data_IF_267409640673
#
_entry.id   IF_267409640673
#
_cell.length_a   1.000
_cell.length_b   1.000
_cell.length_c   1.000
_cell.angle_alpha   90.00
_cell.angle_beta   90.00
_cell.angle_gamma   90.00
#
_symmetry.space_group_name_H-M   'P 1'
#
loop_
_entity.id
_entity.type
_entity.pdbx_description
1 polymer ?
#
# COMPACT_ATOMS: atom_id res chain seq x y z
N UNK A 1 16.04 60.84 14.75
CA UNK A 1 15.04 60.48 13.73
C UNK A 1 14.44 59.50 13.73
N UNK A 2 13.31 59.61 14.33
CA UNK A 2 12.43 58.71 14.38
C UNK A 2 11.49 58.98 12.83
N UNK A 3 11.54 57.45 12.07
CA UNK A 3 10.03 57.76 10.96
C UNK A 3 9.33 56.44 11.43
N UNK A 4 8.17 57.23 11.89
CA UNK A 4 7.08 56.65 11.84
C UNK A 4 6.56 55.87 10.09
N UNK A 5 6.25 54.78 10.29
CA UNK A 5 5.56 54.12 8.89
C UNK A 5 4.62 53.02 9.78
N UNK A 6 3.32 53.09 9.86
CA UNK A 6 2.43 52.02 10.13
C UNK A 6 1.44 51.95 8.51
N UNK A 7 1.26 50.94 8.45
CA UNK A 7 0.36 50.24 7.67
C UNK A 7 -0.22 48.97 7.67
N UNK A 8 -1.13 48.98 8.07
CA UNK A 8 -1.92 47.63 7.57
C UNK A 8 -2.09 46.08 8.26
N UNK A 9 -3.59 46.17 9.48
CA UNK A 9 -3.49 45.23 9.78
C UNK A 9 -3.79 44.15 8.80
N UNK A 10 -3.52 42.58 9.37
CA UNK A 10 -4.83 41.58 9.49
C UNK A 10 -4.01 40.09 10.03
N UNK A 11 -4.83 40.04 11.33
CA UNK A 11 -4.99 38.32 11.16
C UNK A 11 -3.48 37.09 11.76
N UNK A 12 -3.44 36.95 13.14
CA UNK A 12 -3.35 35.40 13.77
C UNK A 12 -2.87 35.75 14.89
N UNK A 13 -3.30 35.52 15.81
CA UNK A 13 -2.24 35.24 17.22
C UNK A 13 -2.85 34.22 17.81
N UNK A 14 -1.91 33.29 17.67
CA UNK A 14 -1.65 31.74 18.33
C UNK A 14 -1.87 32.21 20.27
N UNK A 15 -2.79 31.41 20.71
CA UNK A 15 -1.71 31.70 22.53
C UNK A 15 -2.10 30.69 23.04
N UNK A 16 -1.17 29.81 22.71
CA UNK A 16 -0.83 28.68 23.89
C UNK A 16 -1.14 29.14 25.41
N UNK A 17 -1.70 28.18 26.04
CA UNK A 17 -1.76 28.28 27.17
C UNK A 17 -0.17 27.45 28.14
N UNK A 18 0.07 27.86 29.47
CA UNK A 18 0.79 27.44 30.57
C UNK A 18 0.62 28.50 31.83
N UNK A 19 -0.10 27.96 32.28
CA UNK A 19 0.67 27.51 34.22
C UNK A 19 0.74 29.05 34.75
N UNK A 20 -0.12 28.41 35.88
CA UNK A 20 0.02 28.74 37.66
C UNK A 20 -0.01 30.23 38.04
N UNK A 21 -0.99 30.44 38.92
CA UNK A 21 -0.35 31.40 40.23
C UNK A 21 -1.58 31.59 40.92
N UNK A 22 -2.39 31.28 42.10
CA UNK A 22 -2.60 31.86 43.39
C UNK A 22 -3.49 33.22 43.75
N UNK A 23 -4.71 33.52 44.30
CA UNK A 23 -5.14 32.67 45.85
C UNK A 23 -5.78 33.59 46.59
N UNK A 24 -7.00 33.74 46.74
CA UNK A 24 -7.78 33.84 47.63
C UNK A 24 -7.99 35.44 48.14
N UNK A 25 -9.68 35.55 48.19
CA UNK A 25 -10.42 36.38 49.25
C UNK A 25 -11.99 35.85 49.08
N UNK A 26 -12.70 36.11 50.13
CA UNK A 26 -14.47 35.77 49.76
C UNK A 26 -15.02 37.03 49.70
N UNK A 27 -16.63 36.75 49.53
CA UNK A 27 -17.04 37.66 48.73
C UNK A 27 -17.83 38.55 49.23
N UNK A 28 -18.24 39.93 48.96
CA UNK A 28 -19.14 40.69 48.95
C UNK A 28 -20.44 40.82 47.88
N UNK A 29 -21.91 40.85 48.22
CA UNK A 29 -23.06 40.75 47.09
C UNK A 29 -23.23 41.93 46.16
N UNK A 30 -23.31 41.27 44.85
CA UNK A 30 -25.10 42.26 44.42
C UNK A 30 -25.11 41.42 42.81
N UNK A 31 -26.17 41.24 42.58
CA UNK A 31 -27.27 41.18 41.41
C UNK A 31 -26.87 40.61 40.50
N UNK A 32 -27.69 39.50 39.85
CA UNK A 32 -28.33 39.64 39.10
C UNK A 32 -28.22 39.29 37.33
N UNK A 33 -28.86 38.04 36.71
CA UNK A 33 -29.42 37.41 35.52
C UNK A 33 -29.46 36.46 35.34
N UNK A 34 -30.07 35.42 35.19
CA UNK A 34 -30.74 34.18 34.39
C UNK A 34 -29.79 33.77 33.65
N UNK A 35 -29.97 32.31 33.05
CA UNK A 35 -30.80 31.09 33.45
C UNK A 35 -30.34 29.91 33.28
N UNK A 36 -30.40 28.86 33.73
CA UNK A 36 -30.62 27.98 33.49
C UNK A 36 -29.65 26.36 33.78
N UNK A 37 -29.28 25.71 34.78
CA UNK A 37 -29.01 23.98 34.88
C UNK A 37 -29.38 23.51 35.95
N UNK A 38 -30.38 22.79 36.12
CA UNK A 38 -29.71 21.24 36.98
C UNK A 38 -30.92 20.16 36.83
N UNK A 39 -30.98 18.74 36.23
CA UNK A 39 -31.73 17.66 36.38
C UNK A 39 -31.90 17.61 37.72
N UNK A 40 -33.58 16.81 38.12
CA UNK A 40 -33.74 16.62 38.86
C UNK A 40 -34.10 14.72 39.26
N UNK A 41 -33.61 13.97 39.66
CA UNK A 41 -33.64 12.65 39.60
C UNK A 41 -35.05 12.72 40.72
N UNK A 42 -35.39 11.83 40.39
CA UNK A 42 -36.40 11.25 41.44
C UNK A 42 -36.58 9.42 41.71
N UNK A 43 -35.97 9.25 42.31
CA UNK A 43 -35.79 8.13 42.93
C UNK A 43 -35.52 8.28 44.49
N UNK A 44 -37.53 8.23 45.57
CA UNK A 44 -37.27 7.14 46.52
C UNK A 44 -38.63 7.47 47.09
N UNK A 45 -39.35 6.30 47.40
CA UNK A 45 -40.27 6.19 48.27
C UNK A 45 -41.50 6.89 49.21
N UNK A 46 -42.44 5.87 48.66
CA UNK A 46 -43.99 6.47 49.54
C UNK A 46 -43.34 6.30 51.29
N UNK A 47 -44.63 6.90 51.91
CA UNK A 47 -45.97 6.85 51.80
C UNK A 47 -47.21 7.91 51.98
N UNK A 48 -47.99 8.21 52.09
CA UNK A 48 -48.82 9.07 52.25
C UNK A 48 -50.13 8.19 52.81
N UNK A 49 -50.43 8.66 54.23
CA UNK A 49 -51.97 7.78 55.19
C UNK A 49 -52.64 9.19 54.86
N UNK A 50 -53.68 9.01 54.49
CA UNK A 50 -55.00 8.83 55.29
C UNK A 50 -55.38 9.76 56.38
N UNK A 51 -56.17 10.77 56.73
CA UNK A 51 -57.57 10.40 56.16
C UNK A 51 -58.52 11.86 56.46
N UNK A 52 -59.52 12.14 55.65
CA UNK A 52 -60.30 12.49 55.82
C UNK A 52 -61.16 13.60 57.02
N UNK A 53 -61.37 14.98 55.90
CA UNK A 53 -63.55 14.98 56.50
C UNK A 53 -63.74 16.04 55.90
N UNK A 54 -64.56 15.94 54.65
CA UNK A 54 -65.81 15.72 54.38
C UNK A 54 -66.70 16.95 54.89
N UNK A 55 -66.86 17.65 54.76
CA UNK A 55 -67.78 18.78 54.60
C UNK A 55 -68.28 19.73 53.84
N UNK A 56 -68.04 19.81 52.55
CA UNK A 56 -68.87 20.98 51.49
C UNK A 56 -69.09 20.33 50.29
N UNK A 57 -69.50 18.96 50.04
CA UNK A 57 -70.59 18.78 49.30
C UNK A 57 -71.51 17.76 49.66
N UNK A 58 -72.18 18.21 50.43
CA UNK A 58 -74.00 17.96 50.76
C UNK A 58 -74.39 18.73 49.89
N UNK A 59 -75.37 19.09 49.16
CA UNK A 59 -76.19 17.79 48.47
C UNK A 59 -76.75 17.96 46.97
N UNK A 60 -75.90 16.79 46.44
CA UNK A 60 -76.80 15.86 45.18
C UNK A 60 -75.87 14.85 44.98
N UNK A 61 -75.29 14.17 45.92
CA UNK A 61 -75.11 12.98 45.30
C UNK A 61 -76.51 12.22 45.40
N UNK A 62 -77.20 12.04 44.54
CA UNK A 62 -78.50 11.53 44.11
C UNK A 62 -77.54 9.70 43.83
N UNK A 63 -77.93 9.36 45.30
CA UNK A 63 -77.10 7.70 45.27
C UNK A 63 -77.57 6.84 43.83
N UNK A 64 -77.01 6.29 42.87
CA UNK A 64 -76.75 5.60 42.12
C UNK A 64 -76.77 3.98 42.76
N UNK A 65 -76.78 3.61 43.90
CA UNK A 65 -76.92 2.36 44.42
C UNK A 65 -78.76 2.05 44.38
N UNK A 66 -79.19 2.69 44.17
CA UNK A 66 -80.82 2.61 43.85
C UNK A 66 -80.97 2.52 42.31
N UNK A 67 -80.16 2.48 41.37
CA UNK A 67 -80.29 2.44 39.66
C UNK A 67 -79.31 1.39 39.39
N UNK A 68 -79.00 0.79 40.23
CA UNK A 68 -78.34 -0.32 39.11
C UNK A 68 -79.25 -1.54 38.75
N UNK A 69 -80.17 -0.83 37.56
CA UNK A 69 -80.58 -2.09 36.65
C UNK A 69 -79.89 -2.60 36.13
N UNK A 70 -78.97 -3.74 35.67
CA UNK A 70 -77.96 -4.33 35.02
C UNK A 70 -79.18 -4.55 34.24
N UNK A 71 -79.35 -3.96 32.82
CA UNK A 71 -79.62 -4.40 31.77
C UNK A 71 -78.93 -5.58 30.95
N UNK A 72 -79.71 -6.61 30.98
CA UNK A 72 -79.70 -8.12 30.56
C UNK A 72 -79.63 -7.42 28.95
N UNK A 73 -78.70 -7.47 28.21
CA UNK A 73 -78.47 -7.83 27.05
C UNK A 73 -78.64 -8.68 26.25
N UNK A 74 -80.19 -9.02 25.98
CA UNK A 74 -79.59 -10.59 25.24
C UNK A 74 -79.47 -10.17 23.68
N UNK A 75 -78.86 -11.01 23.29
CA UNK A 75 -78.02 -10.60 21.48
C UNK A 75 -79.50 -11.98 20.87
N UNK A 76 -80.34 -11.79 20.48
CA UNK A 76 -81.07 -12.08 19.64
C UNK A 76 -80.06 -12.85 18.73
N UNK A 77 -78.94 -13.67 18.44
CA UNK A 77 -78.65 -14.66 17.50
C UNK A 77 -79.89 -15.47 17.28
N UNK A 78 -80.70 -15.63 15.87
CA UNK A 78 -81.64 -16.37 15.65
C UNK A 78 -80.98 -18.14 15.59
N UNK A 79 -80.81 -18.59 16.60
CA UNK A 79 -80.42 -20.09 17.02
C UNK A 79 -79.24 -20.50 15.73
N UNK A 80 -78.24 -19.30 15.03
CA UNK A 80 -77.14 -19.46 14.68
C UNK A 80 -75.94 -18.90 15.35
N UNK A 81 -74.90 -19.42 15.69
CA UNK A 81 -73.50 -19.29 16.32
C UNK A 81 -73.34 -18.02 15.34
N UNK A 82 -73.22 -16.77 16.59
CA UNK A 82 -72.86 -15.81 15.72
C UNK A 82 -71.43 -15.94 15.48
N UNK A 83 -71.36 -15.95 14.57
CA UNK A 83 -69.56 -16.10 13.20
C UNK A 83 -69.39 -14.53 12.86
N UNK A 84 -68.78 -13.47 13.48
CA UNK A 84 -68.62 -12.14 13.25
C UNK A 84 -67.38 -12.08 11.81
N UNK A 85 -67.04 -13.67 11.62
CA UNK A 85 -66.29 -13.48 10.80
C UNK A 85 -65.08 -13.43 11.25
N UNK A 86 -63.88 -13.70 10.94
CA UNK A 86 -62.60 -12.90 11.34
C UNK A 86 -62.45 -11.54 10.98
N UNK A 87 -62.65 -10.68 11.61
CA UNK A 87 -62.43 -9.37 11.66
C UNK A 87 -60.78 -9.07 11.82
N UNK A 88 -59.93 -9.53 10.54
CA UNK A 88 -58.42 -8.83 10.87
C UNK A 88 -59.11 -7.40 10.56
N UNK A 89 -58.28 -6.75 11.88
CA UNK A 89 -58.11 -5.64 12.09
C UNK A 89 -56.60 -5.62 11.62
N UNK A 90 -56.47 -4.87 10.21
CA UNK A 90 -55.04 -4.25 9.74
C UNK A 90 -54.40 -3.90 10.79
N UNK A 91 -53.22 -3.69 10.95
CA UNK A 91 -52.44 -3.78 12.26
C UNK A 91 -52.19 -1.91 11.90
N UNK A 92 -52.73 -0.96 11.55
CA UNK A 92 -52.25 0.42 11.26
C UNK A 92 -50.66 0.72 11.33
N UNK A 93 -50.08 -0.24 12.80
CA UNK A 93 -48.31 0.20 12.49
C UNK A 93 -47.74 -0.66 11.33
N UNK A 94 -48.31 -1.77 11.02
CA UNK A 94 -47.94 -2.25 9.81
C UNK A 94 -47.60 -1.25 8.33
N UNK A 95 -49.14 -1.05 8.18
CA UNK A 95 -49.39 0.16 7.12
C UNK A 95 -48.73 1.21 7.51
N UNK A 96 -48.32 1.88 8.49
CA UNK A 96 -47.61 2.79 9.01
C UNK A 96 -46.28 2.95 8.30
N UNK A 97 -45.79 1.56 8.85
CA UNK A 97 -44.44 1.75 8.35
C UNK A 97 -43.86 1.43 6.92
N UNK A 98 -44.94 0.39 6.27
CA UNK A 98 -45.06 -0.12 4.64
C UNK A 98 -44.83 1.35 4.19
N UNK A 99 -46.24 2.51 3.92
CA UNK A 99 -46.63 3.55 3.76
C UNK A 99 -45.08 4.23 3.37
N UNK A 100 -44.70 4.70 4.64
CA UNK A 100 -43.06 5.30 4.58
C UNK A 100 -41.93 4.78 3.90
N UNK A 101 -41.97 3.43 3.74
CA UNK A 101 -41.25 2.56 2.83
C UNK A 101 -40.43 1.61 3.71
N UNK A 102 -40.61 0.95 5.29
CA UNK A 102 -40.27 -0.11 5.75
C UNK A 102 -40.86 -1.63 5.28
N UNK A 103 -40.56 -2.06 4.39
CA UNK A 103 -40.72 -3.03 3.52
C UNK A 103 -39.73 -4.75 4.17
N UNK A 104 -38.64 -4.55 4.36
CA UNK A 104 -38.29 -5.54 5.09
C UNK A 104 -38.47 -5.93 6.62
N UNK A 105 -38.25 -7.83 6.57
CA UNK A 105 -38.68 -8.28 7.97
C UNK A 105 -37.56 -9.37 7.94
N UNK A 106 -36.65 -9.23 6.71
CA UNK A 106 -35.29 -10.10 7.54
C UNK A 106 -34.09 -10.00 6.39
N UNK A 107 -33.05 -10.14 6.40
CA UNK A 107 -31.94 -10.23 5.61
C UNK A 107 -31.14 -11.34 5.62
N UNK A 108 -30.44 -11.61 4.36
CA UNK A 108 -29.71 -12.69 3.55
C UNK A 108 -28.51 -12.99 4.99
N UNK A 109 -28.09 -13.91 5.19
CA UNK A 109 -27.03 -14.26 6.16
C UNK A 109 -25.67 -13.48 5.73
N UNK A 110 -25.30 -13.24 6.64
CA UNK A 110 -23.78 -11.94 6.65
C UNK A 110 -24.50 -10.83 6.88
N UNK A 111 -25.51 -10.41 6.94
CA UNK A 111 -25.90 -9.23 6.83
C UNK A 111 -27.30 -9.04 8.61
N UNK A 112 -26.94 -7.78 8.96
CA UNK A 112 -27.92 -7.45 9.91
C UNK A 112 -28.41 -6.02 9.90
N UNK A 113 -29.79 -5.96 10.72
CA UNK A 113 -31.10 -5.29 10.05
C UNK A 113 -30.59 -4.25 11.17
N UNK A 114 -30.92 -3.13 9.29
CA UNK A 114 -31.06 -1.32 9.90
C UNK A 114 -32.25 -0.46 9.62
N UNK A 115 -32.35 0.68 10.39
CA UNK A 115 -33.24 1.17 9.89
C UNK A 115 -34.74 1.08 10.26
N UNK A 116 -35.20 0.61 11.58
CA UNK A 116 -35.86 -0.35 12.19
C UNK A 116 -37.17 0.61 12.29
N UNK A 117 -38.70 0.48 11.57
CA UNK A 117 -39.86 1.15 11.95
C UNK A 117 -39.95 1.61 13.25
N UNK A 118 -40.42 3.28 13.69
CA UNK A 118 -40.48 2.95 14.74
C UNK A 118 -41.58 2.79 15.56
N UNK A 119 -42.81 2.27 14.59
CA UNK A 119 -44.27 1.65 15.20
C UNK A 119 -44.04 0.36 15.22
N UNK A 120 -43.36 -0.52 14.58
CA UNK A 120 -43.14 -1.77 14.55
C UNK A 120 -41.75 -2.34 14.22
N UNK A 121 -40.86 -3.09 15.08
CA UNK A 121 -39.62 -3.17 14.74
C UNK A 121 -39.45 -4.69 13.91
N UNK A 122 -40.33 -5.10 13.89
CA UNK A 122 -40.51 -6.43 12.42
C UNK A 122 -40.17 -5.80 11.43
N UNK A 123 -40.50 -4.41 11.16
CA UNK A 123 -40.20 -3.65 9.11
C UNK A 123 -38.88 -3.02 9.90
N UNK A 124 -38.08 -2.84 8.75
CA UNK A 124 -36.96 -1.82 8.93
C UNK A 124 -36.48 -1.59 6.74
N UNK A 125 -35.57 -0.60 6.77
CA UNK A 125 -35.07 -0.34 5.06
C UNK A 125 -33.91 -1.01 5.30
N UNK A 126 -33.32 -1.39 5.52
CA UNK A 126 -31.61 -1.32 4.91
C UNK A 126 -31.07 -2.62 6.07
N UNK A 127 -30.54 -3.69 4.72
CA UNK A 127 -29.97 -4.97 5.30
C UNK A 127 -28.03 -4.11 5.38
N UNK A 128 -27.48 -4.62 6.28
CA UNK A 128 -26.41 -3.81 6.34
C UNK A 128 -25.03 -5.09 6.24
N UNK A 129 -23.82 -5.11 5.75
CA UNK A 129 -23.64 -5.98 5.70
C UNK A 129 -22.56 -6.54 6.76
N UNK A 130 -22.26 -7.74 7.27
CA UNK A 130 -21.10 -7.70 8.48
C UNK A 130 -20.07 -7.42 8.94
N UNK A 131 -19.23 -7.13 7.50
CA UNK A 131 -17.96 -6.53 6.77
C UNK A 131 -18.26 -4.80 7.72
N UNK A 132 -19.35 -3.99 7.88
CA UNK A 132 -19.32 -2.90 8.27
C UNK A 132 -19.15 -3.11 9.87
N UNK A 133 -18.38 -2.62 10.65
CA UNK A 133 -18.35 -3.00 12.10
C UNK A 133 -17.75 -1.71 12.97
N UNK A 134 -16.73 -1.28 12.42
CA UNK A 134 -15.92 -0.13 13.27
C UNK A 134 -16.30 0.84 13.13
N UNK A 135 -16.54 1.77 14.00
CA UNK A 135 -16.93 3.48 14.10
C UNK A 135 -15.52 4.52 13.85
N UNK A 136 -15.79 5.69 13.44
CA UNK A 136 -14.75 6.42 12.86
C UNK A 136 -13.36 6.47 13.96
N UNK A 137 -13.33 6.26 14.66
CA UNK A 137 -12.13 6.38 15.44
C UNK A 137 -11.38 4.83 16.09
N UNK A 138 -12.04 3.51 15.25
CA UNK A 138 -11.70 2.15 15.63
C UNK A 138 -10.63 1.65 14.61
N UNK A 139 -10.27 2.22 13.77
CA UNK A 139 -8.94 1.90 12.84
C UNK A 139 -7.64 2.26 13.18
N UNK A 140 -6.50 1.99 13.52
CA UNK A 140 -5.79 2.14 13.87
C UNK A 140 -4.68 1.58 12.18
N UNK A 141 -3.63 2.42 11.89
CA UNK A 141 -2.21 2.23 11.55
C UNK A 141 -2.15 0.87 11.11
N UNK A 142 -1.75 0.34 9.63
CA UNK A 142 -1.85 0.65 9.02
C UNK A 142 -3.36 1.18 8.28
N UNK A 143 -4.58 0.48 9.23
CA UNK A 143 -5.81 0.65 7.87
C UNK A 143 -5.83 1.98 8.30
N UNK A 144 -7.26 2.81 7.52
CA UNK A 144 -8.09 3.55 7.14
C UNK A 144 -9.52 2.90 7.47
N UNK A 145 -10.46 3.94 7.75
CA UNK A 145 -11.57 4.27 7.35
C UNK A 145 -12.34 4.17 6.13
N UNK A 146 -13.07 3.12 5.72
CA UNK A 146 -13.48 2.43 4.72
C UNK A 146 -14.35 3.71 4.25
N UNK A 147 -14.36 4.61 2.77
CA UNK A 147 -14.92 6.01 2.42
C UNK A 147 -16.73 4.98 2.43
N UNK A 148 -16.87 4.16 2.27
CA UNK A 148 -18.28 3.68 2.68
C UNK A 148 -18.83 2.83 3.35
N UNK A 149 -19.86 2.66 4.30
CA UNK A 149 -20.25 2.36 5.46
C UNK A 149 -21.98 2.21 5.62
N UNK A 150 -22.43 1.73 6.53
CA UNK A 150 -24.11 1.20 6.60
C UNK A 150 -23.89 1.25 8.67
N UNK A 151 -25.56 1.70 8.45
CA UNK A 151 -25.99 2.38 9.97
C UNK A 151 -24.54 2.56 10.90
N UNK A 152 -24.17 3.63 10.64
CA UNK A 152 -22.61 4.53 10.81
C UNK A 152 -21.84 3.87 11.47
N UNK A 153 -21.74 2.51 10.76
CA UNK A 153 -20.54 1.36 10.70
C UNK A 153 -19.75 1.53 9.54
N UNK A 154 -18.41 1.41 9.67
CA UNK A 154 -17.34 1.47 8.30
C UNK A 154 -16.38 -0.24 8.87
N UNK A 155 -16.04 -0.17 7.44
CA UNK A 155 -15.05 -1.07 7.65
C UNK A 155 -13.38 -0.41 7.80
N UNK A 156 -12.16 -1.06 8.46
CA UNK A 156 -11.23 -0.59 8.58
C UNK A 156 -10.29 -1.56 6.94
N UNK A 157 -9.69 -0.70 6.19
CA UNK A 157 -9.22 -1.22 4.71
C UNK A 157 -8.10 -0.86 4.53
N UNK A 158 -6.74 -1.15 4.23
CA UNK A 158 -5.85 -0.89 4.19
C UNK A 158 -5.40 0.91 3.26
N UNK A 159 -4.47 1.64 3.63
CA UNK A 159 -4.57 2.43 3.47
C UNK A 159 -3.89 1.96 1.33
N UNK A 160 -4.69 2.67 0.78
CA UNK A 160 -3.81 1.63 -0.62
C UNK A 160 -3.00 2.93 -1.36
N UNK A 161 -3.01 3.71 -0.90
CA UNK A 161 -1.83 4.81 -1.14
C UNK A 161 -0.45 4.42 -0.70
N UNK A 162 -0.28 3.72 0.28
CA UNK A 162 0.76 3.38 1.06
C UNK A 162 0.73 1.99 0.63
N UNK A 163 -0.22 1.37 0.64
CA UNK A 163 -0.20 -0.27 0.43
C UNK A 163 -0.67 -0.72 -0.91
N UNK A 164 -0.07 -0.53 -1.87
CA UNK A 164 -1.16 -0.84 -3.44
C UNK A 164 -0.42 -1.91 -3.51
N UNK A 165 0.27 -2.99 -3.22
CA UNK A 165 0.88 -4.27 -3.97
C UNK A 165 0.40 -5.46 -2.84
N UNK A 166 -0.22 -6.42 -4.26
CA UNK A 166 -0.53 -7.77 -3.61
C UNK A 166 0.35 -8.92 -3.46
N UNK A 167 1.36 -8.42 -4.84
CA UNK A 167 2.31 -9.24 -4.89
C UNK A 167 3.38 -8.82 -6.03
N UNK A 168 4.42 -9.21 -6.42
CA UNK A 168 4.96 -9.01 -7.00
C UNK A 168 5.63 -9.51 -8.42
N UNK A 169 6.19 -9.43 -9.72
CA UNK A 169 6.32 -9.92 -10.54
C UNK A 169 8.09 -10.48 -10.16
N UNK A 170 8.46 -12.12 -10.71
CA UNK A 170 10.02 -12.12 -10.86
C UNK A 170 10.48 -10.73 -11.60
N UNK A 171 11.82 -10.96 -10.98
CA UNK A 171 12.43 -11.18 -9.77
C UNK A 171 12.40 -10.35 -8.52
N UNK A 172 11.28 -9.19 -8.67
CA UNK A 172 11.24 -8.46 -7.41
C UNK A 172 10.72 -9.47 -5.96
N UNK A 173 10.68 -8.97 -4.89
CA UNK A 173 10.10 -9.56 -3.76
C UNK A 173 9.01 -8.14 -3.44
N UNK A 174 8.03 -8.76 -2.33
CA UNK A 174 7.59 -7.71 -1.69
C UNK A 174 8.47 -7.54 -0.37
N UNK A 175 7.67 -6.17 -0.16
CA UNK A 175 8.38 -5.50 0.43
C UNK A 175 7.99 -5.85 2.32
N UNK A 176 8.63 -6.00 3.38
CA UNK A 176 8.58 -6.59 4.56
C UNK A 176 7.48 -5.52 5.58
N UNK A 177 7.26 -4.12 5.04
CA UNK A 177 6.20 -3.70 5.59
C UNK A 177 4.59 -3.99 4.96
N UNK A 178 3.74 -4.33 5.77
CA UNK A 178 2.62 -4.89 5.17
C UNK A 178 1.06 -4.32 5.99
N UNK A 179 0.00 -4.76 5.31
CA UNK A 179 -1.25 -4.41 6.06
C UNK A 179 -2.12 -5.69 5.86
N UNK A 180 -2.97 -5.95 6.23
CA UNK A 180 -4.14 -6.62 6.37
C UNK A 180 -5.43 -6.37 5.93
N UNK A 181 -6.35 -6.85 5.51
CA UNK A 181 -7.70 -6.17 4.64
C UNK A 181 -8.02 -7.59 4.98
N UNK A 182 -8.86 -8.09 5.92
CA UNK A 182 -9.68 -9.04 6.00
C UNK A 182 -8.45 -10.68 6.27
N UNK A 183 -8.63 -11.20 5.05
CA UNK A 183 -7.84 -12.38 4.74
C UNK A 183 -7.02 -11.75 3.63
N UNK A 184 -6.82 -11.03 2.98
CA UNK A 184 -5.67 -10.52 1.99
C UNK A 184 -4.52 -9.37 2.57
N UNK A 185 -3.39 -9.55 2.06
CA UNK A 185 -2.06 -8.97 2.97
C UNK A 185 -1.86 -8.01 1.34
N UNK A 186 -1.51 -6.89 2.03
CA UNK A 186 -0.52 -6.02 1.42
C UNK A 186 0.69 -5.36 1.49
N UNK A 187 1.42 -4.85 0.42
CA UNK A 187 2.39 -4.79 1.01
C UNK A 187 2.86 -2.87 0.71
N UNK A 188 3.55 -2.23 0.73
CA UNK A 188 4.06 -1.19 0.51
C UNK A 188 4.56 -0.92 -0.77
N UNK A 189 5.41 -2.05 -1.42
CA UNK A 189 6.22 -2.10 -2.77
C UNK A 189 6.93 -3.32 -2.99
N UNK A 190 7.05 -3.40 -3.87
CA UNK A 190 8.30 -4.20 -4.69
C UNK A 190 9.37 -3.88 -4.62
N UNK A 191 10.32 -4.69 -4.22
CA UNK A 191 11.93 -4.55 -3.91
C UNK A 191 12.78 -5.36 -4.93
N UNK A 192 13.62 -5.17 -5.67
CA UNK A 192 15.02 -5.90 -5.88
C UNK A 192 15.56 -6.50 -4.70
N UNK A 193 15.83 -8.03 -4.94
CA UNK A 193 16.15 -9.20 -3.99
C UNK A 193 17.22 -8.33 -3.28
N UNK A 194 18.03 -9.06 -2.27
CA UNK A 194 19.34 -7.65 -1.94
C UNK A 194 20.57 -7.93 -2.42
N UNK A 195 20.51 -9.19 -2.92
CA UNK A 195 21.76 -9.69 -4.34
C UNK A 195 21.80 -9.33 -5.82
N UNK A 196 20.63 -8.60 -6.00
CA UNK A 196 20.48 -7.49 -7.14
C UNK A 196 21.31 -6.14 -6.63
N UNK A 197 22.61 -6.48 -6.69
CA UNK A 197 23.19 -4.76 -6.59
C UNK A 197 23.96 -4.39 -7.19
N UNK A 198 24.06 -4.89 -8.19
CA UNK A 198 25.23 -4.92 -9.64
C UNK A 198 24.48 -3.62 -10.55
N UNK A 199 25.07 -2.82 -10.69
CA UNK A 199 24.48 -1.87 -11.99
C UNK A 199 25.67 -1.98 -13.15
N UNK A 200 25.13 -2.51 -13.85
CA UNK A 200 26.20 -2.74 -15.42
C UNK A 200 26.08 -2.02 -16.52
N UNK A 201 26.22 -1.11 -15.96
CA UNK A 201 26.49 0.30 -17.12
C UNK A 201 27.56 1.05 -18.11
N UNK A 202 28.95 -0.18 -17.38
CA UNK A 202 30.09 -0.05 -18.02
C UNK A 202 30.37 -0.64 -19.49
N UNK A 203 31.26 0.16 -20.10
CA UNK A 203 31.74 -0.04 -21.60
C UNK A 203 31.60 -1.76 -21.72
N UNK A 204 30.92 -1.96 -23.14
CA UNK A 204 30.92 -3.50 -23.52
C UNK A 204 30.49 -4.02 -22.12
N UNK A 205 29.78 -4.13 -21.19
CA UNK A 205 29.22 -4.79 -20.08
C UNK A 205 28.04 -4.91 -20.65
N UNK A 206 27.57 -6.03 -19.73
CA UNK A 206 25.73 -6.43 -19.42
C UNK A 206 25.57 -6.81 -18.51
N UNK A 207 24.19 -7.68 -17.66
CA UNK A 207 24.05 -7.50 -16.53
C UNK A 207 24.10 -9.53 -16.57
N UNK A 208 23.95 -9.77 -15.46
CA UNK A 208 24.54 -11.36 -15.55
C UNK A 208 23.00 -12.08 -15.17
N UNK A 209 22.28 -12.74 -16.02
CA UNK A 209 20.52 -13.12 -16.10
C UNK A 209 19.37 -12.37 -16.11
N UNK A 210 18.91 -12.46 -15.45
CA UNK A 210 17.46 -11.66 -15.96
C UNK A 210 17.34 -9.84 -14.96
N UNK A 211 16.81 -9.08 -15.22
CA UNK A 211 17.76 -7.36 -14.67
C UNK A 211 16.28 -7.55 -13.61
N UNK A 212 16.31 -7.12 -12.80
CA UNK A 212 15.46 -6.38 -11.68
C UNK A 212 15.84 -4.67 -11.46
N UNK A 213 14.17 -4.52 -12.15
CA UNK A 213 14.42 -3.13 -12.46
C UNK A 213 13.62 -2.26 -11.01
N UNK A 214 13.91 -1.26 -10.37
CA UNK A 214 13.33 -0.72 -9.00
C UNK A 214 13.88 0.75 -9.57
N UNK A 215 12.64 1.25 -9.35
CA UNK A 215 12.75 2.82 -9.10
C UNK A 215 13.34 3.26 -10.81
N UNK A 216 12.96 2.47 -11.93
CA UNK A 216 13.89 2.83 -13.26
C UNK A 216 15.38 2.29 -13.25
N UNK A 217 15.81 2.01 -12.02
CA UNK A 217 16.87 0.88 -11.84
C UNK A 217 17.28 -0.36 -12.42
N UNK A 218 17.53 -0.36 -13.60
CA UNK A 218 18.19 -1.94 -13.58
C UNK A 218 19.24 -2.52 -12.86
N UNK A 219 19.12 -3.62 -11.56
CA UNK A 219 20.26 -3.67 -11.17
C UNK A 219 20.36 -5.48 -11.44
N UNK A 220 21.56 -6.46 -11.57
CA UNK A 220 21.55 -7.23 -11.57
C UNK A 220 22.57 -8.09 -10.44
N UNK A 221 22.33 -9.59 -10.35
CA UNK A 221 23.03 -10.29 -9.46
C UNK A 221 24.60 -10.22 -9.97
N UNK A 222 24.91 -9.84 -10.89
CA UNK A 222 26.51 -9.48 -11.40
C UNK A 222 26.47 -8.91 -13.12
N UNK A 223 27.66 -8.52 -12.95
CA UNK A 223 28.12 -8.11 -14.16
C UNK A 223 28.69 -9.20 -15.18
N UNK A 224 28.53 -8.85 -16.43
CA UNK A 224 29.57 -9.68 -17.09
C UNK A 224 29.98 -8.50 -18.76
N UNK A 225 31.23 -9.17 -19.07
CA UNK A 225 31.55 -8.48 -20.38
C UNK A 225 30.41 -9.21 -21.30
N UNK A 226 29.99 -8.14 -22.38
CA UNK A 226 29.31 -8.58 -23.93
C UNK A 226 29.97 -9.55 -24.49
N UNK A 227 29.28 -10.33 -25.11
CA UNK A 227 29.55 -12.03 -26.02
C UNK A 227 30.79 -11.87 -26.89
N UNK A 228 31.79 -11.51 -27.08
CA UNK A 228 32.88 -11.40 -27.77
C UNK A 228 34.16 -11.37 -26.78
N UNK A 229 33.87 -10.20 -25.59
CA UNK A 229 35.21 -10.10 -25.11
C UNK A 229 35.48 -10.52 -23.80
N UNK A 230 36.35 -11.36 -24.35
CA UNK A 230 36.72 -12.88 -23.53
C UNK A 230 38.62 -13.01 -23.45
N UNK A 231 38.87 -11.95 -24.39
CA UNK A 231 40.60 -12.03 -24.24
C UNK A 231 41.44 -10.68 -23.62
N UNK A 232 42.76 -11.33 -23.35
CA UNK A 232 43.17 -10.59 -22.31
C UNK A 232 44.62 -10.30 -23.47
N UNK A 233 44.57 -9.43 -24.30
CA UNK A 233 45.73 -9.30 -25.32
C UNK A 233 46.91 -9.40 -25.28
N UNK A 234 47.95 -10.20 -23.96
CA UNK A 234 49.59 -9.99 -23.25
C UNK A 234 49.70 -9.10 -24.52
N UNK A 235 51.65 -9.07 -24.77
CA UNK A 235 52.29 -8.34 -25.01
C UNK A 235 52.32 -7.38 -26.53
N UNK A 236 51.39 -8.44 -27.55
CA UNK A 236 51.24 -8.20 -28.63
C UNK A 236 50.09 -6.24 -29.19
N UNK A 237 49.00 -6.86 -27.81
CA UNK A 237 48.06 -6.14 -27.35
C UNK A 237 46.44 -5.90 -28.08
N UNK A 238 45.75 -5.64 -28.13
CA UNK A 238 44.98 -5.47 -28.39
C UNK A 238 44.45 -4.67 -29.89
N UNK A 239 43.82 -4.98 -31.45
CA UNK A 239 43.82 -4.28 -32.32
C UNK A 239 43.36 -3.20 -32.18
N UNK A 240 42.07 -3.08 -31.53
CA UNK A 240 41.00 -1.48 -30.99
C UNK A 240 41.64 -1.35 -29.05
N UNK A 241 42.52 -0.45 -28.97
CA UNK A 241 42.90 -0.52 -27.39
C UNK A 241 41.48 0.22 -26.48
N UNK A 242 41.18 1.00 -27.45
CA UNK A 242 39.90 1.96 -27.26
C UNK A 242 38.56 1.00 -26.56
N UNK A 243 38.47 -0.07 -27.19
CA UNK A 243 37.21 -1.37 -27.36
C UNK A 243 37.29 -2.96 -26.50
N UNK A 244 37.24 -1.88 -25.29
CA UNK A 244 37.05 -3.05 -24.30
C UNK A 244 36.26 -3.24 -23.47
N UNK A 245 36.15 -3.91 -22.27
CA UNK A 245 35.32 -4.75 -21.55
C UNK A 245 36.09 -4.25 -19.93
N UNK A 246 36.17 -3.56 -19.09
CA UNK A 246 36.40 -3.33 -18.03
C UNK A 246 35.90 -4.08 -16.93
N UNK A 247 36.64 -5.27 -16.52
CA UNK A 247 35.82 -6.19 -15.60
C UNK A 247 36.70 -6.44 -14.40
N UNK A 248 36.46 -6.21 -13.34
CA UNK A 248 37.38 -6.15 -11.83
C UNK A 248 39.03 -5.51 -11.94
N UNK A 249 38.93 -5.10 -12.74
CA UNK A 249 40.85 -3.80 -13.15
C UNK A 249 41.16 -4.65 -14.26
N UNK A 250 40.40 -5.63 -14.81
CA UNK A 250 41.17 -6.12 -16.23
C UNK A 250 40.42 -5.79 -17.44
N UNK A 251 41.08 -5.84 -18.51
CA UNK A 251 40.49 -5.24 -19.83
C UNK A 251 40.47 -6.18 -20.75
N UNK A 252 38.97 -6.61 -21.09
CA UNK A 252 39.12 -7.78 -22.03
C UNK A 252 38.55 -7.06 -23.76
N UNK A 253 38.99 -7.81 -24.51
CA UNK A 253 39.11 -7.59 -25.87
C UNK A 253 38.54 -8.63 -26.86
N UNK A 254 37.64 -7.85 -27.61
CA UNK A 254 37.16 -8.56 -29.44
C UNK A 254 38.05 -9.39 -29.79
N UNK A 255 38.99 -8.54 -30.11
CA UNK A 255 40.30 -9.42 -30.71
C UNK A 255 41.68 -8.24 -30.30
N UNK A 256 42.66 -9.85 -30.34
CA UNK A 256 44.10 -9.43 -30.15
C UNK A 256 44.83 -9.48 -31.59
N UNK A 257 46.05 -8.63 -31.69
CA UNK A 257 46.78 -8.56 -32.68
C UNK A 257 47.48 -9.80 -32.53
N UNK A 258 47.59 -10.40 -33.64
CA UNK A 258 48.64 -11.43 -34.06
C UNK A 258 49.96 -11.24 -34.72
N UNK A 259 50.28 -11.92 -34.33
CA UNK A 259 51.68 -12.10 -35.42
C UNK A 259 51.62 -12.48 -37.12
N UNK A 260 51.90 -11.57 -37.76
CA UNK A 260 51.93 -11.90 -39.29
C UNK A 260 52.64 -13.10 -39.53
N UNK A 261 53.94 -13.68 -38.82
CA UNK A 261 54.53 -14.74 -38.90
C UNK A 261 55.25 -14.99 -40.31
N UNK A 262 55.59 -13.47 -40.84
CA UNK A 262 56.57 -13.45 -42.05
C UNK A 262 57.72 -14.80 -41.97
N UNK A 263 58.02 -14.48 -40.86
CA UNK A 263 59.49 -15.65 -40.37
C UNK A 263 59.02 -17.18 -39.92
N UNK A 264 60.05 -18.18 -40.42
CA UNK A 264 59.85 -19.38 -40.15
C UNK A 264 60.78 -20.34 -39.71
N UNK A 265 61.94 -19.68 -39.61
CA UNK A 265 62.74 -20.01 -39.12
C UNK A 265 63.38 -19.97 -37.77
N UNK A 266 63.41 -21.23 -36.59
CA UNK A 266 63.46 -20.70 -35.05
C UNK A 266 65.19 -20.45 -35.09
N UNK A 267 66.41 -20.34 -35.79
CA UNK A 267 67.52 -20.06 -35.67
C UNK A 267 68.09 -19.50 -37.07
N UNK A 268 68.48 -18.39 -36.96
CA UNK A 268 69.63 -17.83 -38.52
C UNK A 268 70.57 -19.12 -38.89
N UNK A 269 70.61 -19.63 -39.95
CA UNK A 269 71.10 -20.81 -41.01
C UNK A 269 72.85 -20.13 -40.69
N UNK A 270 73.66 -21.12 -40.30
CA UNK A 270 75.12 -20.51 -41.26
C UNK A 270 75.58 -19.99 -42.29
N UNK A 271 76.32 -18.74 -42.32
CA UNK A 271 76.88 -18.45 -43.89
C UNK A 271 75.27 -17.37 -44.63
N UNK A 272 74.11 -17.47 -43.60
CA UNK A 272 73.01 -16.51 -44.15
C UNK A 272 73.24 -15.20 -43.27
N UNK A 273 72.40 -14.66 -43.63
CA UNK A 273 72.63 -13.23 -42.87
C UNK A 273 70.39 -13.44 -42.56
N UNK A 274 69.60 -13.37 -41.31
CA UNK A 274 68.54 -12.83 -40.57
C UNK A 274 68.52 -11.78 -40.38
N UNK A 275 66.95 -11.49 -40.62
CA UNK A 275 66.41 -10.36 -39.72
C UNK A 275 64.86 -10.91 -38.65
N UNK A 276 65.70 -10.58 -37.29
CA UNK A 276 64.41 -11.32 -36.43
C UNK A 276 63.03 -10.83 -36.60
N UNK A 277 61.95 -11.15 -36.66
CA UNK A 277 60.99 -10.80 -36.42
C UNK A 277 60.39 -10.69 -34.55
N UNK A 278 59.95 -9.81 -34.36
CA UNK A 278 60.39 -9.47 -32.73
C UNK A 278 58.84 -10.60 -32.25
N UNK A 279 57.68 -9.95 -32.76
CA UNK A 279 56.62 -10.68 -32.79
C UNK A 279 56.24 -12.43 -32.60
N UNK A 280 57.19 -12.96 -33.45
CA UNK A 280 57.42 -14.95 -33.25
C UNK A 280 58.54 -15.21 -32.68
N UNK A 281 59.70 -14.24 -32.76
CA UNK A 281 60.57 -14.82 -32.25
C UNK A 281 61.39 -15.55 -33.33
N UNK A 282 61.11 -15.47 -35.11
CA UNK A 282 61.76 -16.30 -35.74
C UNK A 282 62.37 -15.68 -36.61
N UNK A 283 63.31 -16.08 -37.71
CA UNK A 283 64.38 -15.26 -38.11
C UNK A 283 63.83 -15.37 -39.23
N UNK A 284 63.91 -14.28 -40.54
CA UNK A 284 63.50 -13.79 -41.85
C UNK A 284 65.09 -14.40 -42.69
N UNK A 285 65.21 -14.73 -43.37
CA UNK A 285 66.52 -14.88 -44.51
C UNK A 285 66.38 -13.50 -45.28
N UNK A 286 67.79 -12.67 -44.70
CA UNK A 286 67.73 -11.24 -45.97
C UNK A 286 68.43 -11.81 -46.85
N UNK A 287 69.60 -12.56 -47.02
CA UNK A 287 70.34 -12.85 -48.13
C UNK A 287 71.87 -13.63 -47.22
N UNK A 288 72.79 -13.27 -48.05
CA UNK A 288 73.60 -14.19 -47.73
C UNK A 288 75.34 -13.52 -47.07
N UNK A 289 75.71 -14.17 -45.56
CA UNK A 289 76.96 -13.47 -45.43
C UNK A 289 77.99 -12.99 -45.64
N UNK A 290 78.78 -12.22 -45.59
CA UNK A 290 80.13 -12.00 -46.03
C UNK A 290 80.96 -13.00 -46.13
N UNK A 291 81.77 -13.44 -47.80
CA UNK A 291 82.34 -14.33 -47.91
C UNK A 291 81.46 -15.70 -48.34
N UNK A 292 80.34 -15.78 -48.60
CA UNK A 292 79.11 -16.27 -48.88
C UNK A 292 78.72 -15.81 -50.65
N UNK A 293 78.39 -16.66 -51.35
CA UNK A 293 77.88 -16.42 -52.85
C UNK A 293 76.43 -16.95 -52.67
N UNK A 294 75.12 -16.69 -53.30
CA UNK A 294 74.02 -17.40 -53.35
C UNK A 294 74.00 -18.22 -54.03
N UNK A 295 73.26 -19.25 -53.89
CA UNK A 295 72.83 -19.79 -54.92
C UNK A 295 71.50 -19.52 -55.31
N UNK A 296 71.59 -18.85 -56.34
CA UNK A 296 70.18 -18.31 -57.42
C UNK A 296 69.59 -20.18 -57.77
N UNK A 297 68.24 -20.09 -57.20
CA UNK A 297 66.99 -20.68 -56.87
C UNK A 297 66.97 -22.13 -56.05
N UNK A 298 67.55 -22.53 -55.16
CA UNK A 298 67.47 -23.55 -54.28
C UNK A 298 66.56 -22.83 -52.89
N UNK A 299 65.67 -23.16 -52.57
CA UNK A 299 64.37 -22.80 -51.54
C UNK A 299 64.06 -24.09 -51.55
N UNK A 300 64.87 -24.46 -50.44
CA UNK A 300 64.14 -25.70 -49.72
C UNK A 300 64.06 -25.48 -48.15
N UNK A 301 62.65 -25.66 -48.32
CA UNK A 301 61.97 -25.83 -46.98
C UNK A 301 62.11 -24.20 -45.72
N UNK A 302 62.12 -23.38 -46.53
CA UNK A 302 62.06 -21.77 -46.44
C UNK A 302 63.43 -20.70 -45.93
N UNK A 303 64.79 -21.34 -46.24
CA UNK A 303 65.83 -21.29 -46.06
C UNK A 303 66.93 -20.80 -47.57
N UNK A 304 67.31 -19.79 -47.41
CA UNK A 304 68.71 -18.98 -49.02
C UNK A 304 69.69 -20.14 -48.18
N UNK A 305 70.14 -21.08 -49.56
CA UNK A 305 71.19 -21.22 -49.76
C UNK A 305 72.55 -20.41 -50.12
N UNK A 306 73.51 -20.24 -48.97
CA UNK A 306 74.64 -19.56 -48.58
C UNK A 306 76.35 -20.30 -49.49
N UNK A 307 76.98 -20.38 -49.99
CA UNK A 307 78.15 -21.18 -49.89
C UNK A 307 78.97 -20.62 -49.89
N UNK A 308 80.18 -20.54 -48.74
CA UNK A 308 81.62 -20.21 -48.68
C UNK A 308 82.07 -19.78 -49.61
N UNK A 309 82.55 -18.75 -50.13
CA UNK A 309 83.55 -18.46 -51.51
C UNK A 309 84.98 -19.03 -50.88
#
# INVERSE_FOLDING_TARGET
MRKAVAIGLSGLVIYSYSGVGHSSLKPLASAVSHQYTHLIDNNQSLPLNRLSQSVLIAERTVSLSKFTQIASVTFITGGSRLDFGNVEFEDASVQACQKRGYNLTACDGGYWQYDFCPYNNEYFRQCCADKYKYTSDSCSYPNELSSDGCGGKYRCICNRTLYPVESCASPQVVSDDSCIEGNKKYYSECLCPSNYNQICDGKNQEGNGEGCTYQGTTQYTGCRCKNGYNMTCGDLGPVTPSDYCLMNGIKYYNNCKTCENKCSLTACPTGVVCEKENCSGKYCPVGCAVNYKDLDNYWCDGALRCWFK
#
